data_IF_786012416261
#
_entry.id   IF_786012416261
#
_cell.length_a   1.000
_cell.length_b   1.000
_cell.length_c   1.000
_cell.angle_alpha   90.00
_cell.angle_beta   90.00
_cell.angle_gamma   90.00
#
_symmetry.space_group_name_H-M   'P 1'
#
loop_
_entity.id
_entity.type
_entity.pdbx_description
1 polymer ?
#
# COMPACT_ATOMS: atom_id res chain seq x y z
N UNK A 1 66.62 58.72 -44.06
CA UNK A 1 64.86 58.47 -43.58
C UNK A 1 64.76 57.66 -43.72
N UNK A 2 64.98 56.28 -42.94
CA UNK A 2 64.20 55.73 -41.98
C UNK A 2 62.74 55.52 -42.37
N UNK A 3 61.52 54.77 -42.66
CA UNK A 3 61.48 53.71 -41.69
C UNK A 3 59.93 53.26 -42.89
N UNK A 4 60.42 51.72 -42.53
CA UNK A 4 59.86 50.63 -43.22
C UNK A 4 59.15 50.24 -41.66
N UNK A 5 57.53 50.51 -41.91
CA UNK A 5 56.77 49.75 -40.74
C UNK A 5 55.73 48.86 -41.83
N UNK A 6 55.68 47.65 -41.66
CA UNK A 6 54.86 46.18 -42.10
C UNK A 6 54.78 45.35 -40.93
N UNK A 7 53.60 45.65 -40.41
CA UNK A 7 53.15 44.50 -38.58
C UNK A 7 53.64 43.08 -39.81
N UNK A 8 54.40 42.35 -38.47
CA UNK A 8 53.82 40.79 -38.55
C UNK A 8 53.16 40.95 -37.38
N UNK A 9 52.03 40.59 -38.40
CA UNK A 9 50.99 39.79 -37.06
C UNK A 9 50.91 38.06 -37.01
N UNK A 10 51.28 37.79 -35.82
CA UNK A 10 51.45 36.21 -35.58
C UNK A 10 50.33 35.67 -35.33
N UNK A 11 49.45 35.17 -35.89
CA UNK A 11 48.83 34.07 -36.05
C UNK A 11 49.11 33.10 -34.82
N UNK A 12 48.39 33.71 -33.40
CA UNK A 12 48.54 32.24 -32.33
C UNK A 12 47.43 31.95 -32.61
N UNK A 13 47.78 30.20 -33.41
CA UNK A 13 46.45 29.12 -33.39
C UNK A 13 46.53 29.01 -31.91
N UNK A 14 45.47 29.30 -31.20
CA UNK A 14 44.77 28.45 -30.01
C UNK A 14 44.34 26.90 -30.33
N UNK A 15 45.56 26.16 -30.03
CA UNK A 15 44.47 24.78 -30.51
C UNK A 15 44.11 24.41 -28.95
N UNK A 16 42.94 24.59 -29.02
CA UNK A 16 42.20 24.10 -27.82
C UNK A 16 41.91 22.23 -27.98
N UNK A 17 42.42 21.61 -26.96
CA UNK A 17 42.08 20.58 -27.08
C UNK A 17 40.38 19.82 -27.27
N UNK A 18 40.25 19.51 -27.90
CA UNK A 18 38.88 18.81 -28.03
C UNK A 18 38.94 17.84 -26.94
N UNK A 19 38.47 17.75 -25.73
CA UNK A 19 38.10 16.90 -24.90
C UNK A 19 36.90 16.15 -25.80
N UNK A 20 37.37 15.21 -26.66
CA UNK A 20 36.23 13.87 -26.88
C UNK A 20 35.98 13.54 -25.45
N UNK A 21 34.21 13.88 -25.05
CA UNK A 21 33.70 12.96 -23.78
C UNK A 21 34.07 11.67 -24.67
N UNK A 22 34.93 10.89 -24.46
CA UNK A 22 33.94 9.01 -24.28
C UNK A 22 32.73 8.76 -24.11
N UNK A 23 32.37 8.42 -25.23
CA UNK A 23 30.65 7.73 -25.27
C UNK A 23 31.04 7.04 -24.10
N UNK A 24 29.72 7.20 -22.92
CA UNK A 24 29.93 6.87 -21.78
C UNK A 24 29.17 5.10 -22.20
N UNK A 25 30.52 4.09 -21.57
CA UNK A 25 30.07 3.21 -22.09
C UNK A 25 28.94 2.32 -21.37
N UNK A 26 27.46 2.19 -22.18
CA UNK A 26 26.38 1.99 -22.02
C UNK A 26 26.44 1.50 -20.58
N UNK A 27 26.06 1.48 -19.47
CA UNK A 27 25.51 0.78 -18.62
C UNK A 27 24.39 -0.50 -18.87
N UNK A 28 25.16 -1.60 -19.70
CA UNK A 28 24.54 -2.49 -19.57
C UNK A 28 23.19 -2.91 -18.72
N UNK A 29 22.34 -3.17 -19.23
CA UNK A 29 21.21 -3.64 -18.43
C UNK A 29 21.33 -5.10 -18.75
N UNK A 30 21.65 -5.70 -17.76
CA UNK A 30 22.62 -7.16 -17.70
C UNK A 30 22.83 -7.57 -16.66
N UNK A 31 22.89 -9.04 -16.28
CA UNK A 31 23.38 -9.45 -15.04
C UNK A 31 25.09 -9.19 -15.15
N UNK A 32 25.17 -8.85 -13.68
CA UNK A 32 26.35 -8.51 -13.31
C UNK A 32 26.78 -9.04 -12.21
N UNK A 33 28.00 -10.08 -11.92
CA UNK A 33 28.02 -10.44 -10.78
C UNK A 33 28.70 -9.49 -9.54
N UNK A 34 29.20 -8.02 -9.87
CA UNK A 34 28.90 -7.45 -9.30
C UNK A 34 27.89 -6.58 -8.07
N UNK A 35 26.82 -6.23 -9.28
CA UNK A 35 25.94 -6.20 -8.68
C UNK A 35 25.10 -6.74 -7.92
N UNK A 36 24.94 -7.99 -8.17
CA UNK A 36 24.66 -9.12 -7.78
C UNK A 36 25.16 -9.26 -6.10
N UNK A 37 26.39 -9.22 -5.81
CA UNK A 37 26.90 -9.38 -4.71
C UNK A 37 26.76 -8.01 -3.72
N UNK A 38 26.93 -6.89 -4.52
CA UNK A 38 25.96 -5.45 -3.62
C UNK A 38 24.95 -5.58 -3.51
N UNK A 39 23.82 -6.13 -4.33
CA UNK A 39 22.23 -6.37 -4.00
C UNK A 39 21.66 -7.71 -3.39
N UNK A 40 22.90 -8.91 -3.30
CA UNK A 40 22.36 -9.86 -2.83
C UNK A 40 22.28 -10.00 -1.50
N UNK A 41 22.37 -9.11 -0.23
CA UNK A 41 21.68 -9.10 0.56
C UNK A 41 20.41 -8.28 0.93
N UNK A 42 19.82 -7.56 0.24
CA UNK A 42 18.65 -7.15 0.19
C UNK A 42 17.61 -7.90 -0.50
N UNK A 43 17.94 -8.84 -1.21
CA UNK A 43 16.99 -10.11 -1.94
C UNK A 43 17.09 -11.09 -0.91
N UNK A 44 18.08 -11.58 -0.71
CA UNK A 44 17.77 -12.69 0.23
C UNK A 44 16.76 -11.99 1.64
N UNK A 45 16.75 -10.29 2.09
CA UNK A 45 16.25 -9.90 2.93
C UNK A 45 14.73 -10.04 2.28
N UNK A 46 14.24 -9.42 1.49
CA UNK A 46 13.21 -9.69 1.07
C UNK A 46 12.32 -11.02 0.77
N UNK A 47 13.10 -11.98 0.46
CA UNK A 47 12.41 -13.79 1.16
C UNK A 47 12.20 -13.88 2.20
N UNK A 48 13.48 -13.50 3.15
CA UNK A 48 13.53 -13.73 4.84
C UNK A 48 12.36 -13.18 5.65
N UNK A 49 11.76 -11.96 5.08
CA UNK A 49 10.64 -10.68 5.51
C UNK A 49 9.34 -11.06 5.12
N UNK A 50 9.29 -11.81 3.84
CA UNK A 50 8.13 -12.14 3.29
C UNK A 50 6.94 -12.85 4.30
N UNK A 51 5.79 -12.55 4.60
CA UNK A 51 5.01 -12.70 5.35
C UNK A 51 5.83 -12.61 6.95
N UNK A 52 6.19 -11.28 7.35
CA UNK A 52 7.29 -10.75 8.64
C UNK A 52 7.12 -9.64 8.48
N UNK A 53 5.77 -9.33 9.70
CA UNK A 53 5.65 -7.61 9.90
C UNK A 53 6.11 -6.75 10.14
N UNK A 54 7.52 -7.54 10.73
CA UNK A 54 8.78 -6.67 11.05
C UNK A 54 9.22 -6.21 9.87
N UNK A 55 9.28 -7.00 8.83
CA UNK A 55 10.10 -6.58 7.94
C UNK A 55 9.74 -5.98 6.94
N UNK A 56 8.31 -5.78 6.73
CA UNK A 56 7.20 -5.09 5.94
C UNK A 56 7.50 -3.67 6.60
N UNK A 57 7.15 -3.48 7.52
CA UNK A 57 7.27 -1.94 8.03
C UNK A 57 8.84 -1.44 8.38
N UNK A 58 9.79 -2.51 8.08
CA UNK A 58 11.24 -1.66 8.00
C UNK A 58 11.81 -1.02 6.94
N UNK A 59 10.73 -1.89 5.65
CA UNK A 59 10.77 -1.38 4.36
C UNK A 59 9.52 -1.57 3.74
N UNK A 60 9.24 -0.26 3.95
CA UNK A 60 7.68 -0.05 3.62
C UNK A 60 7.11 -0.01 1.96
N UNK A 61 7.95 0.45 1.74
CA UNK A 61 7.99 0.39 0.37
C UNK A 61 7.62 -1.06 -1.13
N UNK A 62 8.43 -1.42 -0.34
CA UNK A 62 8.63 -3.06 -0.70
C UNK A 62 8.85 -3.49 -2.62
N UNK A 63 9.87 -3.64 -2.74
CA UNK A 63 10.21 -3.85 -4.29
C UNK A 63 10.02 -5.44 -4.95
N UNK A 64 9.71 -6.17 -4.30
CA UNK A 64 9.48 -7.50 -4.63
C UNK A 64 7.88 -8.01 -4.85
N UNK A 65 7.70 -9.03 -5.46
CA UNK A 65 6.68 -9.60 -5.78
C UNK A 65 6.74 -11.50 -6.08
N UNK A 66 6.28 -11.61 -5.56
CA UNK A 66 6.81 -13.25 -5.46
C UNK A 66 4.98 -14.40 -6.08
N UNK A 67 5.24 -15.04 -6.59
CA UNK A 67 4.11 -16.02 -6.23
C UNK A 67 3.98 -16.97 -4.77
N UNK A 68 2.88 -17.03 -4.39
CA UNK A 68 2.50 -17.54 -3.01
C UNK A 68 1.74 -18.36 -3.37
N UNK A 69 1.59 -19.84 -2.79
CA UNK A 69 0.68 -20.34 -2.58
C UNK A 69 -0.09 -20.62 -1.23
N UNK A 70 -1.26 -20.29 -0.93
CA UNK A 70 -1.94 -20.75 0.31
C UNK A 70 -2.46 -22.05 -0.09
N UNK A 71 -1.99 -22.54 1.34
CA UNK A 71 -2.26 -24.18 1.22
C UNK A 71 -3.69 -24.44 1.57
N UNK A 72 -4.39 -25.84 1.23
CA UNK A 72 -5.47 -26.22 2.40
C UNK A 72 -5.39 -25.93 3.68
N UNK A 73 -6.73 -25.57 3.98
CA UNK A 73 -6.61 -26.03 5.57
C UNK A 73 -6.65 -24.60 6.44
N UNK A 74 -6.25 -23.77 5.79
CA UNK A 74 -5.62 -22.26 6.16
C UNK A 74 -6.86 -21.29 6.74
N UNK A 75 -6.92 -20.80 7.90
CA UNK A 75 -7.97 -20.23 8.28
C UNK A 75 -7.89 -18.80 7.89
N UNK A 76 -9.14 -17.67 7.83
CA UNK A 76 -8.37 -16.85 7.36
C UNK A 76 -10.03 -16.05 7.71
N UNK A 77 -10.05 -14.95 8.08
CA UNK A 77 -10.69 -13.99 9.14
C UNK A 77 -11.22 -12.51 8.55
N UNK A 78 -12.41 -12.22 8.44
CA UNK A 78 -13.26 -11.19 8.18
C UNK A 78 -14.05 -10.80 9.57
N UNK A 79 -14.03 -9.21 9.84
CA UNK A 79 -14.79 -8.51 10.34
C UNK A 79 -15.81 -7.62 9.67
N UNK A 80 -16.76 -7.74 10.29
CA UNK A 80 -17.64 -6.69 9.43
C UNK A 80 -19.15 -6.47 10.46
N UNK A 81 -19.96 -5.18 9.41
CA UNK A 81 -20.89 -5.04 10.50
C UNK A 81 -22.80 -5.72 10.23
N UNK A 82 -21.89 -6.71 9.55
CA UNK A 82 -23.38 -7.65 9.02
C UNK A 82 -23.04 -8.98 9.11
N UNK A 83 -23.47 -10.13 9.23
CA UNK A 83 -23.85 -11.73 9.13
C UNK A 83 -24.02 -12.07 8.01
N UNK A 84 -23.32 -11.29 7.13
CA UNK A 84 -23.27 -12.47 5.88
C UNK A 84 -21.65 -12.32 4.88
N UNK A 85 -22.00 -13.00 4.05
CA UNK A 85 -20.45 -13.31 3.24
C UNK A 85 -20.63 -12.08 2.36
N UNK A 86 -19.22 -11.64 2.38
CA UNK A 86 -19.35 -10.50 1.26
C UNK A 86 -19.66 -10.91 -0.43
N UNK A 87 -20.71 -10.36 -1.06
CA UNK A 87 -20.62 -10.73 -2.29
C UNK A 87 -20.20 -9.41 -3.56
N UNK A 88 -19.29 -8.93 -2.98
CA UNK A 88 -18.36 -8.15 -3.67
C UNK A 88 -17.07 -8.41 -3.73
N UNK A 89 -15.99 -8.55 -4.20
CA UNK A 89 -14.23 -8.22 -3.51
C UNK A 89 -14.18 -7.42 -2.12
N UNK A 90 -13.80 -7.74 -1.37
CA UNK A 90 -12.91 -7.54 -0.07
C UNK A 90 -12.19 -8.26 0.42
N UNK A 91 -11.92 -7.92 1.83
CA UNK A 91 -10.63 -9.03 2.32
C UNK A 91 -10.66 -10.06 3.18
N UNK A 92 -9.90 -10.72 3.54
CA UNK A 92 -9.79 -11.48 4.59
C UNK A 92 -8.32 -11.48 5.28
N UNK A 93 -8.20 -11.98 6.55
CA UNK A 93 -6.60 -11.63 7.34
C UNK A 93 -6.75 -13.00 7.64
N UNK A 94 -5.24 -12.93 7.59
CA UNK A 94 -4.40 -14.39 8.42
C UNK A 94 -4.66 -14.38 9.93
N UNK A 95 -4.35 -12.87 10.48
CA UNK A 95 -4.79 -12.62 12.02
C UNK A 95 -5.95 -12.46 12.41
N UNK A 96 -6.40 -12.83 13.31
CA UNK A 96 -7.77 -12.91 14.07
C UNK A 96 -8.03 -10.91 14.49
N UNK A 97 -6.70 -11.16 15.27
CA UNK A 97 -6.58 -9.43 15.76
C UNK A 97 -7.30 -8.05 14.43
N UNK A 98 -6.47 -8.39 13.28
CA UNK A 98 -6.30 -7.85 12.15
C UNK A 98 -8.16 -7.58 12.04
N UNK A 99 -8.98 -8.82 12.16
CA UNK A 99 -10.16 -8.57 11.75
C UNK A 99 -11.19 -8.22 12.65
N UNK A 100 -10.87 -8.43 14.40
CA UNK A 100 -11.40 -8.08 15.09
C UNK A 100 -11.71 -6.70 14.96
N UNK A 101 -11.08 -5.74 14.67
CA UNK A 101 -11.02 -4.22 14.87
C UNK A 101 -12.23 -3.92 13.68
N UNK A 102 -12.72 -4.49 13.25
CA UNK A 102 -13.32 -4.39 11.72
C UNK A 102 -14.94 -5.30 12.15
N UNK A 103 -15.22 -5.85 13.52
CA UNK A 103 -16.21 -6.88 13.94
C UNK A 103 -16.99 -5.63 14.79
N UNK A 104 -17.41 -4.62 14.50
CA UNK A 104 -17.80 -3.43 15.51
C UNK A 104 -18.67 -2.87 14.93
N UNK A 105 -20.14 -2.84 14.64
CA UNK A 105 -21.03 -1.51 14.38
C UNK A 105 -20.45 -0.11 14.80
N UNK A 106 -20.63 0.25 13.24
CA UNK A 106 -20.20 1.66 13.49
C UNK A 106 -21.46 2.71 14.19
N UNK A 107 -20.67 3.29 15.27
CA UNK A 107 -21.50 4.43 15.96
C UNK A 107 -21.50 5.78 14.89
N UNK A 108 -22.27 6.07 14.73
CA UNK A 108 -22.30 7.17 14.02
C UNK A 108 -21.19 8.16 14.37
N UNK A 109 -20.41 8.74 13.29
CA UNK A 109 -19.41 9.87 14.36
C UNK A 109 -20.34 11.15 14.81
N UNK A 110 -19.94 11.57 15.80
CA UNK A 110 -20.55 13.05 16.32
C UNK A 110 -21.04 14.18 14.51
N UNK A 111 -21.69 14.51 14.73
CA UNK A 111 -22.16 15.45 13.84
C UNK A 111 -20.74 16.55 13.43
N UNK A 112 -20.74 16.69 11.99
CA UNK A 112 -19.31 17.28 11.62
C UNK A 112 -20.45 18.99 11.91
N UNK A 113 -19.39 19.22 12.64
CA UNK A 113 -20.08 21.00 13.34
C UNK A 113 -20.18 21.72 12.13
N UNK A 114 -20.70 22.64 12.36
CA UNK A 114 -20.42 24.04 10.73
C UNK A 114 -19.21 24.12 10.53
N UNK A 115 -18.16 24.45 9.58
CA UNK A 115 -17.43 25.15 9.30
C UNK A 115 -15.53 24.41 9.66
N UNK A 116 -15.33 23.60 9.56
CA UNK A 116 -13.81 23.38 9.27
C UNK A 116 -13.68 22.97 7.87
N UNK A 117 -12.75 24.11 7.30
CA UNK A 117 -12.34 23.82 6.38
C UNK A 117 -11.02 22.57 6.31
N UNK A 118 -10.86 21.77 5.65
CA UNK A 118 -9.53 21.27 5.71
C UNK A 118 -8.06 21.83 5.33
N UNK A 119 -7.58 22.63 6.32
CA UNK A 119 -6.40 23.01 6.09
C UNK A 119 -5.26 21.90 5.89
N UNK A 120 -4.29 22.16 5.12
CA UNK A 120 -2.98 21.28 5.34
C UNK A 120 -2.26 21.58 6.48
N UNK A 121 -2.14 20.88 7.76
CA UNK A 121 -1.30 21.48 8.83
C UNK A 121 -0.88 20.00 8.92
N UNK A 122 0.58 20.08 8.69
CA UNK A 122 1.89 19.12 9.01
C UNK A 122 1.54 19.47 10.74
N UNK A 123 1.37 18.77 11.26
CA UNK A 123 1.24 19.10 13.36
C UNK A 123 1.54 18.08 13.82
N UNK A 124 2.69 17.39 14.21
CA UNK A 124 3.05 16.42 15.21
C UNK A 124 2.26 17.38 16.88
N UNK A 125 1.10 16.95 17.23
CA UNK A 125 0.41 17.48 18.46
C UNK A 125 -0.27 16.19 19.15
N UNK A 126 0.45 15.04 19.92
CA UNK A 126 0.30 14.79 21.09
C UNK A 126 -0.48 14.66 22.46
N UNK A 127 -1.79 15.67 22.02
CA UNK A 127 -2.65 16.35 23.09
C UNK A 127 -4.04 15.83 22.79
N UNK A 128 -4.42 14.42 22.68
CA UNK A 128 -6.01 13.85 22.53
C UNK A 128 -6.41 14.90 23.87
N UNK A 129 -7.49 15.19 23.55
CA UNK A 129 -8.18 15.69 24.79
C UNK A 129 -8.52 14.82 25.65
N UNK A 130 -8.35 14.68 27.27
CA UNK A 130 -8.43 13.94 28.06
C UNK A 130 -9.81 13.60 28.10
N UNK A 131 -11.15 14.19 27.23
CA UNK A 131 -12.39 13.90 27.61
C UNK A 131 -12.63 12.62 26.42
N UNK A 132 -11.88 12.78 25.48
CA UNK A 132 -11.58 11.95 24.32
C UNK A 132 -11.26 9.99 24.61
N UNK A 133 -10.50 10.11 25.71
CA UNK A 133 -9.63 9.09 26.10
C UNK A 133 -10.70 8.65 27.24
N UNK A 134 -11.53 9.25 28.28
CA UNK A 134 -12.56 9.16 28.92
C UNK A 134 -13.51 8.52 28.08
N UNK A 135 -13.97 8.72 27.14
CA UNK A 135 -15.24 8.26 26.32
C UNK A 135 -14.99 7.05 26.22
N UNK A 136 -13.55 6.79 25.69
CA UNK A 136 -12.90 5.32 25.34
C UNK A 136 -12.56 4.79 26.53
N UNK A 137 -12.40 4.99 27.64
CA UNK A 137 -12.26 4.38 28.60
C UNK A 137 -13.86 3.89 29.12
N UNK A 138 -14.64 4.31 29.22
CA UNK A 138 -15.96 4.72 29.33
C UNK A 138 -16.98 3.47 28.56
N UNK A 139 -16.71 4.03 27.31
CA UNK A 139 -16.79 2.82 26.52
C UNK A 139 -16.74 1.41 26.10
N UNK A 140 -15.40 0.82 27.08
CA UNK A 140 -14.35 -0.40 27.51
C UNK A 140 -15.22 -0.68 28.38
N UNK A 141 -15.11 0.06 29.38
CA UNK A 141 -15.74 -0.11 30.72
C UNK A 141 -17.25 -1.00 30.89
N UNK A 142 -18.36 -0.50 29.67
CA UNK A 142 -19.62 -0.76 29.19
C UNK A 142 -19.49 -2.13 29.23
N UNK A 143 -18.50 -2.37 27.91
CA UNK A 143 -18.41 -3.96 27.23
C UNK A 143 -17.51 -4.77 28.61
N UNK A 144 -17.66 -4.09 29.82
CA UNK A 144 -17.01 -5.48 31.05
C UNK A 144 -18.32 -5.48 32.44
N UNK A 145 -19.61 -4.85 31.65
CA UNK A 145 -20.86 -5.95 32.42
C UNK A 145 -21.25 -5.21 33.76
N UNK A 146 -21.30 -3.74 33.97
CA UNK A 146 -22.58 -3.71 35.21
C UNK A 146 -23.41 -2.41 34.50
N UNK A 147 -24.43 -2.26 34.51
CA UNK A 147 -25.71 -1.72 34.19
C UNK A 147 -26.55 -2.30 33.27
N UNK A 148 -27.61 -2.67 33.80
CA UNK A 148 -29.18 -2.61 33.50
C UNK A 148 -29.61 -1.40 32.11
N UNK A 149 -29.60 -1.36 30.94
CA UNK A 149 -30.53 -1.59 29.35
C UNK A 149 -30.39 -2.08 28.67
N UNK A 150 -31.10 -3.01 28.13
CA UNK A 150 -30.86 -3.48 26.95
C UNK A 150 -31.08 -2.63 25.43
N UNK A 151 -30.16 -2.04 25.38
CA UNK A 151 -29.57 -1.58 24.13
C UNK A 151 -29.56 -2.68 23.07
N UNK A 152 -30.27 -2.52 22.09
CA UNK A 152 -30.01 -3.65 21.28
C UNK A 152 -28.53 -3.54 20.78
N UNK A 153 -28.01 -5.05 21.51
CA UNK A 153 -26.53 -5.15 21.37
C UNK A 153 -26.50 -4.89 19.74
N UNK A 154 -26.00 -3.41 19.59
CA UNK A 154 -25.56 -3.52 17.88
C UNK A 154 -23.78 -3.99 18.32
N UNK A 155 -23.62 -5.19 17.47
CA UNK A 155 -22.50 -6.15 17.75
C UNK A 155 -22.17 -6.11 16.15
N UNK A 156 -20.78 -6.40 15.75
CA UNK A 156 -20.45 -7.02 14.65
C UNK A 156 -20.40 -8.03 14.52
N UNK A 157 -19.81 -8.84 13.72
CA UNK A 157 -19.51 -10.28 12.72
C UNK A 157 -18.25 -10.62 12.18
N UNK A 158 -17.44 -11.29 13.21
CA UNK A 158 -16.31 -12.06 13.16
C UNK A 158 -16.83 -12.95 12.17
N UNK A 159 -16.19 -13.13 10.92
CA UNK A 159 -16.25 -14.41 10.01
C UNK A 159 -14.90 -15.24 10.12
N UNK A 160 -14.64 -16.70 10.24
CA UNK A 160 -13.67 -17.53 9.52
C UNK A 160 -14.42 -18.80 8.41
N UNK A 161 -13.33 -18.15 7.79
CA UNK A 161 -13.32 -19.19 6.19
C UNK A 161 -12.08 -19.63 6.18
N UNK A 162 -12.21 -21.22 5.79
CA UNK A 162 -11.23 -22.20 5.74
C UNK A 162 -11.29 -22.04 4.22
N UNK A 163 -9.85 -22.12 3.39
CA UNK A 163 -9.41 -22.67 2.14
C UNK A 163 -9.16 -24.58 2.23
N UNK A 164 -10.09 -24.49 0.91
CA UNK A 164 -10.74 -25.92 0.80
C UNK A 164 -9.63 -26.50 -0.65
N UNK A 165 -8.81 -25.86 -0.69
CA UNK A 165 -7.53 -26.37 -1.95
C UNK A 165 -6.62 -25.40 -1.69
N UNK A 166 -5.50 -25.96 -2.21
CA UNK A 166 -4.23 -24.79 -2.57
C UNK A 166 -4.97 -23.88 -3.70
N UNK A 167 -4.19 -22.39 -3.09
CA UNK A 167 -4.97 -21.53 -3.99
C UNK A 167 -3.37 -20.55 -4.48
N UNK A 168 -3.27 -19.90 -5.54
CA UNK A 168 -2.24 -18.90 -5.58
C UNK A 168 -2.33 -17.75 -5.93
N UNK A 169 -1.50 -17.19 -5.34
CA UNK A 169 -2.03 -15.61 -5.20
C UNK A 169 -0.63 -14.97 -5.65
N UNK A 170 -0.82 -13.22 -6.06
CA UNK A 170 0.66 -12.78 -5.97
C UNK A 170 0.98 -11.60 -4.62
N UNK A 171 1.97 -11.86 -4.04
CA UNK A 171 2.40 -11.54 -2.61
C UNK A 171 2.93 -10.20 -3.37
N UNK A 172 2.76 -9.12 -2.82
CA UNK A 172 3.34 -7.55 -2.93
C UNK A 172 3.85 -7.39 -1.80
N UNK A 173 5.82 -7.31 -1.55
CA UNK A 173 6.10 -7.40 -0.43
C UNK A 173 6.13 -5.51 0.14
N UNK A 174 6.27 -5.28 1.03
CA UNK A 174 6.45 -3.68 2.33
C UNK A 174 4.97 -3.70 2.51
N UNK A 175 4.30 -2.38 3.32
CA UNK A 175 3.27 -2.35 3.56
C UNK A 175 2.18 -2.30 2.48
N UNK A 176 2.29 -3.04 1.76
CA UNK A 176 1.31 -3.00 0.06
C UNK A 176 0.13 -2.58 0.44
N UNK A 177 -0.91 -2.90 1.41
CA UNK A 177 -2.05 -2.32 2.07
C UNK A 177 -2.24 -1.34 2.58
N UNK A 178 -1.49 -0.53 3.30
CA UNK A 178 -1.36 0.34 3.99
C UNK A 178 -1.85 1.37 2.76
N UNK A 179 -2.93 2.20 3.20
CA UNK A 179 -3.90 3.18 2.26
C UNK A 179 -3.66 4.85 1.98
N UNK A 180 -2.06 4.82 2.57
CA UNK A 180 -1.85 6.15 2.73
C UNK A 180 -0.88 6.96 1.39
N UNK A 181 -0.95 8.05 1.13
CA UNK A 181 0.34 8.76 -0.15
C UNK A 181 1.28 8.81 -0.01
N UNK A 182 2.09 7.48 0.96
CA UNK A 182 3.62 7.08 1.26
C UNK A 182 4.39 7.07 0.44
N UNK A 183 3.92 6.20 -1.01
CA UNK A 183 4.54 5.43 -1.87
C UNK A 183 4.85 3.78 -2.06
N UNK A 184 4.28 3.56 -0.64
CA UNK A 184 3.88 2.18 -0.66
C UNK A 184 3.18 1.40 -1.51
N UNK A 185 1.74 1.43 -2.24
CA UNK A 185 1.16 1.44 -3.90
C UNK A 185 2.05 1.45 -4.78
N UNK A 186 2.80 2.13 -4.67
CA UNK A 186 3.62 2.20 -6.29
C UNK A 186 4.07 0.96 -7.00
N UNK A 187 4.78 0.14 -5.90
CA UNK A 187 4.41 -1.09 -7.23
C UNK A 187 3.25 -1.66 -7.77
N UNK A 188 2.05 -1.49 -7.25
CA UNK A 188 1.07 -2.12 -7.57
C UNK A 188 0.10 -0.79 -8.57
N UNK A 189 0.86 0.55 -7.80
CA UNK A 189 0.36 1.53 -8.60
C UNK A 189 0.67 1.88 -10.24
N UNK A 190 2.23 1.83 -10.13
CA UNK A 190 3.08 2.02 -11.53
C UNK A 190 3.53 0.68 -12.43
N UNK A 191 3.56 -0.58 -11.51
CA UNK A 191 4.60 -1.64 -12.07
C UNK A 191 3.41 -2.32 -12.74
N UNK A 192 2.57 -2.94 -11.93
CA UNK A 192 1.56 -3.78 -11.73
C UNK A 192 0.45 -3.25 -12.83
N UNK A 193 -0.03 -2.08 -12.13
CA UNK A 193 -1.18 -1.49 -13.25
C UNK A 193 -0.99 -0.92 -14.58
N UNK A 194 0.20 -0.53 -14.65
CA UNK A 194 0.47 0.74 -15.21
C UNK A 194 0.16 1.70 -14.95
N UNK A 195 0.75 3.21 -15.60
CA UNK A 195 0.12 4.30 -15.26
C UNK A 195 -1.37 4.76 -15.84
N UNK A 196 -2.27 4.30 -15.09
CA UNK A 196 -3.27 4.45 -15.78
C UNK A 196 -3.92 5.88 -14.44
N UNK A 197 -3.99 6.92 -15.42
CA UNK A 197 -4.50 8.24 -14.53
C UNK A 197 -6.09 7.74 -14.24
N UNK A 198 -6.16 8.55 -12.23
CA UNK A 198 -7.30 8.03 -11.65
C UNK A 198 -8.78 9.25 -12.56
N UNK A 199 -8.39 9.57 -13.14
CA UNK A 199 -9.59 10.66 -13.81
C UNK A 199 -10.96 10.06 -14.57
N UNK A 200 -11.38 8.69 -14.43
CA UNK A 200 -12.37 8.22 -14.78
C UNK A 200 -13.37 8.03 -13.19
N UNK A 201 -14.74 8.40 -13.84
CA UNK A 201 -15.95 7.77 -13.07
C UNK A 201 -16.02 6.50 -12.04
N UNK A 202 -15.62 6.23 -10.78
CA UNK A 202 -15.46 5.15 -9.94
C UNK A 202 -16.05 4.16 -10.60
N UNK A 203 -15.11 3.06 -11.25
CA UNK A 203 -15.84 2.09 -11.60
C UNK A 203 -16.71 0.98 -10.76
N UNK A 204 -16.03 1.02 -9.78
CA UNK A 204 -17.08 0.29 -8.58
C UNK A 204 -18.27 0.96 -8.42
N UNK A 205 -18.59 2.46 -8.48
CA UNK A 205 -19.56 2.95 -8.25
C UNK A 205 -20.51 2.52 -9.70
N UNK A 206 -20.09 3.10 -11.10
CA UNK A 206 -20.39 2.12 -11.86
C UNK A 206 -21.11 0.80 -11.83
N UNK A 207 -20.02 0.01 -11.37
CA UNK A 207 -20.27 -1.60 -11.17
C UNK A 207 -21.44 -1.78 -10.07
N UNK A 208 -21.42 -1.25 -8.66
CA UNK A 208 -22.10 -1.44 -7.85
C UNK A 208 -23.55 -0.27 -7.92
N UNK A 209 -23.82 0.47 -8.17
CA UNK A 209 -24.73 2.02 -8.41
C UNK A 209 -24.44 2.25 -7.00
N UNK A 210 -23.51 2.29 -6.22
CA UNK A 210 -23.26 3.25 -4.71
C UNK A 210 -21.56 3.18 -4.43
N UNK A 211 -21.18 3.94 -3.53
CA UNK A 211 -20.09 4.40 -3.49
C UNK A 211 -19.69 2.95 -2.55
N UNK A 212 -18.30 2.68 -2.58
CA UNK A 212 -17.54 1.72 -1.80
C UNK A 212 -17.24 2.09 -0.90
N UNK A 213 -17.02 1.33 0.18
CA UNK A 213 -16.36 1.31 1.62
C UNK A 213 -15.02 1.59 1.52
N UNK A 214 -14.22 2.26 2.05
CA UNK A 214 -12.84 2.36 2.36
C UNK A 214 -12.22 3.76 1.74
N UNK A 215 -11.13 4.29 1.57
CA UNK A 215 -10.63 5.20 0.89
C UNK A 215 -10.49 5.52 -0.11
N UNK A 216 -11.16 6.45 -0.57
CA UNK A 216 -10.85 6.72 -2.03
C UNK A 216 -10.03 6.34 -3.21
N UNK A 217 -10.74 5.64 -4.37
CA UNK A 217 -9.44 5.18 -5.05
C UNK A 217 -9.06 3.98 -4.68
N UNK A 218 -9.13 3.18 -3.34
CA UNK A 218 -8.57 2.00 -3.32
C UNK A 218 -9.22 0.83 -3.83
N UNK A 219 -11.00 1.05 -4.08
CA UNK A 219 -11.72 -0.13 -4.63
C UNK A 219 -11.60 -0.05 -6.18
N UNK A 220 -10.99 0.52 -6.52
CA UNK A 220 -11.16 0.76 -7.91
C UNK A 220 -9.83 0.34 -8.35
N UNK A 221 -8.42 0.46 -7.42
CA UNK A 221 -7.36 -0.38 -7.79
C UNK A 221 -7.29 -1.66 -7.39
N UNK A 222 -8.46 -2.42 -6.08
CA UNK A 222 -8.30 -3.42 -5.68
C UNK A 222 -9.47 -4.42 -7.46
N UNK A 223 -10.21 -3.62 -8.01
CA UNK A 223 -10.82 -4.37 -8.91
C UNK A 223 -9.74 -4.47 -10.32
N UNK A 224 -8.45 -3.61 -10.79
CA UNK A 224 -7.88 -3.74 -11.41
C UNK A 224 -6.72 -5.06 -11.46
N UNK A 225 -6.40 -4.84 -9.85
CA UNK A 225 -5.68 -5.95 -8.84
C UNK A 225 -6.38 -7.47 -9.08
N UNK A 226 -7.69 -7.38 -9.81
CA UNK A 226 -8.93 -8.36 -9.96
C UNK A 226 -8.83 -9.07 -11.00
N UNK A 227 -8.52 -8.09 -12.24
CA UNK A 227 -8.18 -8.24 -13.75
C UNK A 227 -7.03 -8.72 -13.88
N UNK A 228 -5.99 -8.49 -13.39
CA UNK A 228 -4.59 -9.02 -13.57
C UNK A 228 -4.14 -9.95 -13.03
N UNK A 229 -5.39 -10.19 -11.73
CA UNK A 229 -5.11 -11.56 -10.97
C UNK A 229 -5.73 -13.07 -12.06
N UNK A 230 -6.69 -12.66 -12.68
CA UNK A 230 -7.71 -13.07 -13.46
C UNK A 230 -7.01 -13.52 -14.71
N UNK A 231 -6.21 -12.56 -15.21
CA UNK A 231 -5.15 -12.62 -16.56
C UNK A 231 -4.28 -13.47 -16.14
N UNK A 232 -3.78 -13.65 -14.92
CA UNK A 232 -2.78 -14.20 -14.82
C UNK A 232 -2.80 -15.95 -13.96
N UNK A 233 -4.09 -15.95 -13.96
CA UNK A 233 -4.71 -17.33 -13.64
C UNK A 233 -4.65 -17.39 -11.50
N UNK A 234 -4.42 -16.45 -10.82
CA UNK A 234 -4.35 -16.18 -9.95
C UNK A 234 -6.13 -16.10 -8.76
N UNK A 235 -5.93 -16.44 -7.62
CA UNK A 235 -6.40 -15.98 -6.54
C UNK A 235 -6.92 -14.55 -6.28
N UNK A 236 -6.03 -13.89 -6.14
CA UNK A 236 -6.25 -12.62 -5.66
C UNK A 236 -4.28 -11.92 -4.83
N UNK A 237 -4.56 -10.96 -4.73
CA UNK A 237 -2.94 -10.76 -4.05
C UNK A 237 -3.05 -10.94 -2.43
N UNK A 238 -2.06 -10.84 -2.37
CA UNK A 238 -1.39 -10.64 -0.70
C UNK A 238 -0.82 -9.42 -0.18
N UNK A 239 -1.55 -8.58 0.86
CA UNK A 239 -0.41 -7.76 1.10
C UNK A 239 -0.36 -7.34 2.16
N UNK A 240 0.51 -6.30 3.11
CA UNK A 240 0.50 -6.15 4.43
C UNK A 240 0.12 -4.76 4.70
N UNK A 241 -1.01 -4.81 5.87
CA UNK A 241 -1.29 -3.45 6.69
C UNK A 241 -1.31 -3.46 7.71
N UNK A 242 -0.94 -2.32 8.44
CA UNK A 242 -0.69 -1.55 9.99
C UNK A 242 -1.21 -2.87 11.09
N UNK A 243 -2.09 -3.63 10.78
CA UNK A 243 -2.99 -4.40 11.72
C UNK A 243 -2.33 -6.15 11.48
N UNK A 244 -2.19 -6.62 10.18
CA UNK A 244 -1.36 -7.58 9.80
C UNK A 244 -1.51 -8.16 8.00
N UNK A 245 -1.69 -9.23 7.71
CA UNK A 245 -1.68 -9.53 6.40
C UNK A 245 -2.95 -9.76 5.99
N UNK A 246 -3.68 -9.72 5.29
CA UNK A 246 -4.55 -9.40 4.25
C UNK A 246 -4.62 -10.09 2.88
N UNK A 247 -5.40 -10.87 2.07
CA UNK A 247 -5.80 -11.23 0.75
C UNK A 247 -7.05 -10.39 0.28
N UNK A 248 -6.99 -10.26 -0.61
CA UNK A 248 -8.12 -10.03 -1.73
C UNK A 248 -8.21 -10.53 -3.10
#
# INVERSE_FOLDING_TARGET
>A
MYLGNSLAAILAALILPSTQAEPSTGQSFGPSTEVAAQRGPGVFNAVYDSLHKWGCTVHPNGMSIFLATVPEGVLLHHGNDRNLTPTRPDWLAYEIEHAEMFARTRRPGPPRGPGKHMGDDRGDDSTEPREELRRRDEGRAALLGTGETPLEEKHGWLHTYRTTRPLRFLYVDGMSGDKGNSGVLDTQQYILRGDKDSKQDSRAEQLFGDKPRGPPGEYDLVLDLCDLCADWKLQGVIRTEGAGFEII
#
